data_IF_471367851322
#
_entry.id   IF_471367851322
#
_cell.length_a   1.000
_cell.length_b   1.000
_cell.length_c   1.000
_cell.angle_alpha   90.00
_cell.angle_beta   90.00
_cell.angle_gamma   90.00
#
_symmetry.space_group_name_H-M   'P 1'
#
loop_
_entity.id
_entity.type
_entity.pdbx_description
1 polymer ?
#
# COMPACT_ATOMS: atom_id res chain seq x y z
N UNK A 1 -9.41 14.75 -15.55
CA UNK A 1 -8.66 15.71 -14.12
C UNK A 1 -9.35 14.58 -13.30
N UNK A 2 -10.34 14.34 -13.01
CA UNK A 2 -10.45 13.37 -11.84
C UNK A 2 -9.74 12.20 -11.80
N UNK A 3 -9.57 11.28 -13.01
CA UNK A 3 -8.22 10.27 -13.53
C UNK A 3 -7.33 11.04 -13.08
N UNK A 4 -6.49 11.97 -13.43
CA UNK A 4 -5.31 12.56 -12.94
C UNK A 4 -5.18 13.11 -11.15
N UNK A 5 -6.13 13.25 -10.50
CA UNK A 5 -6.13 13.17 -9.13
C UNK A 5 -6.02 12.50 -8.57
N UNK A 6 -6.88 10.87 -8.96
CA UNK A 6 -6.99 9.35 -8.37
C UNK A 6 -5.25 8.95 -8.44
N UNK A 7 -4.98 9.02 -9.70
CA UNK A 7 -3.39 8.45 -9.89
C UNK A 7 -2.76 9.11 -8.87
N UNK A 8 -2.43 10.69 -8.65
CA UNK A 8 -1.61 11.33 -7.87
C UNK A 8 -1.90 11.04 -6.37
N UNK A 9 -3.29 10.85 -6.03
CA UNK A 9 -3.29 10.37 -4.88
C UNK A 9 -3.12 9.04 -4.62
N UNK A 10 -3.02 8.31 -5.01
CA UNK A 10 -2.56 6.69 -4.82
C UNK A 10 -1.00 6.80 -5.22
N UNK A 11 -0.28 7.58 -5.97
CA UNK A 11 0.58 7.54 -6.03
C UNK A 11 1.24 8.14 -4.51
N UNK A 12 0.55 9.46 -3.99
CA UNK A 12 0.94 9.64 -2.38
C UNK A 12 0.65 8.86 -1.57
N UNK A 13 -0.48 7.98 -1.85
CA UNK A 13 -0.74 6.84 -0.33
C UNK A 13 0.05 5.95 -1.38
N UNK A 14 0.84 5.56 -1.84
CA UNK A 14 2.19 4.41 -2.26
C UNK A 14 3.27 4.82 -1.15
N UNK A 15 3.55 6.12 -1.76
CA UNK A 15 4.56 7.07 -0.87
C UNK A 15 4.84 7.23 0.39
N UNK A 16 3.63 7.13 1.09
CA UNK A 16 3.06 7.17 2.34
C UNK A 16 3.42 5.49 3.18
N UNK A 17 3.30 5.01 2.43
CA UNK A 17 3.08 3.02 2.40
C UNK A 17 4.67 3.25 2.16
N UNK A 18 5.57 3.40 1.39
CA UNK A 18 6.90 3.16 1.44
C UNK A 18 7.87 3.53 2.69
N UNK A 19 7.18 5.02 2.92
CA UNK A 19 7.27 6.12 4.02
C UNK A 19 7.61 5.21 5.38
N UNK A 20 5.94 4.52 5.75
CA UNK A 20 6.09 3.72 6.73
C UNK A 20 6.57 2.15 6.98
N UNK A 21 6.72 1.41 5.93
CA UNK A 21 8.05 0.45 5.87
C UNK A 21 9.51 1.02 5.83
N UNK A 22 9.71 1.70 5.82
CA UNK A 22 11.14 2.26 5.96
C UNK A 22 11.64 2.83 7.16
N UNK A 23 10.87 3.38 7.59
CA UNK A 23 10.55 4.03 9.38
C UNK A 23 11.40 2.84 10.75
N UNK A 24 11.34 2.00 10.25
CA UNK A 24 12.13 0.97 11.42
C UNK A 24 13.31 1.03 10.80
N UNK A 25 13.83 1.45 10.11
CA UNK A 25 15.48 1.47 10.26
C UNK A 25 16.19 3.08 10.08
N UNK A 26 15.54 4.08 10.60
CA UNK A 26 15.97 4.93 11.21
C UNK A 26 15.85 6.12 9.69
N UNK A 27 15.45 5.67 8.20
CA UNK A 27 15.84 6.45 7.36
C UNK A 27 15.21 7.46 7.20
N UNK A 28 13.89 7.77 7.83
CA UNK A 28 13.15 8.99 8.19
C UNK A 28 13.50 10.12 9.17
N UNK A 29 13.80 11.20 8.70
CA UNK A 29 14.48 11.99 9.87
C UNK A 29 13.20 12.55 10.75
N UNK A 30 12.04 11.65 10.71
CA UNK A 30 10.61 12.43 11.40
C UNK A 30 10.32 10.97 12.06
N UNK A 31 10.05 10.90 13.20
CA UNK A 31 8.96 9.44 13.64
C UNK A 31 7.66 9.17 13.10
N UNK A 32 7.10 8.69 12.31
CA UNK A 32 6.18 8.15 11.74
C UNK A 32 5.01 8.43 12.49
N UNK A 33 3.81 10.05 11.78
CA UNK A 33 3.42 10.00 13.04
C UNK A 33 1.86 9.32 12.59
N UNK A 34 0.85 9.13 13.14
CA UNK A 34 -0.73 9.23 13.38
C UNK A 34 -1.10 9.50 11.84
N UNK A 35 -0.58 10.68 11.22
CA UNK A 35 -1.06 11.05 10.00
C UNK A 35 -0.67 10.21 8.86
N UNK A 36 0.72 9.49 9.08
CA UNK A 36 0.93 9.04 7.63
C UNK A 36 0.44 7.15 7.47
N UNK A 37 -0.03 6.76 9.25
CA UNK A 37 -1.24 5.49 8.81
C UNK A 37 -2.64 6.19 8.39
N UNK A 38 -2.90 7.35 8.63
CA UNK A 38 -4.18 7.48 8.21
C UNK A 38 -4.16 8.22 6.76
N UNK A 39 -3.28 8.73 6.45
CA UNK A 39 -3.02 9.01 4.95
C UNK A 39 -3.05 7.81 4.00
N UNK A 40 -2.15 6.86 4.17
CA UNK A 40 -1.82 5.57 3.39
C UNK A 40 -2.96 5.37 3.02
N UNK A 41 -3.98 4.29 3.70
CA UNK A 41 -5.41 3.98 3.33
C UNK A 41 -6.14 4.85 3.04
N UNK A 42 -6.35 6.04 3.39
CA UNK A 42 -7.47 7.18 3.01
C UNK A 42 -6.65 7.61 1.60
N UNK A 43 -5.86 8.14 0.98
CA UNK A 43 -5.22 8.86 -0.18
C UNK A 43 -5.56 7.27 -1.19
N UNK A 44 -5.32 5.98 -0.82
CA UNK A 44 -5.10 4.93 -2.02
C UNK A 44 -6.54 4.86 -2.05
N UNK A 45 -7.81 5.22 -0.92
CA UNK A 45 -9.25 4.09 -1.21
C UNK A 45 -9.65 5.93 -1.73
N UNK A 46 -9.45 7.07 -1.70
CA UNK A 46 -10.11 8.34 -2.16
C UNK A 46 -9.22 8.51 -3.69
N UNK A 47 -8.22 7.97 -3.92
CA UNK A 47 -7.86 7.71 -5.32
C UNK A 47 -8.25 6.94 -6.19
N UNK A 48 -8.68 5.73 -5.46
CA UNK A 48 -9.40 4.88 -5.85
C UNK A 48 -11.00 4.86 -6.77
N UNK A 49 -11.36 5.49 -5.67
CA UNK A 49 -13.11 5.87 -5.66
C UNK A 49 -12.96 6.92 -6.86
N UNK A 50 -12.47 8.25 -6.70
CA UNK A 50 -12.02 9.25 -7.74
C UNK A 50 -12.05 8.57 -9.38
N UNK A 51 -11.54 7.45 -9.38
CA UNK A 51 -10.67 6.64 -10.28
C UNK A 51 -11.82 5.63 -11.26
N UNK A 52 -12.59 5.13 -10.05
CA UNK A 52 -13.40 4.68 -10.43
C UNK A 52 -15.13 4.95 -11.23
N UNK A 53 -14.96 6.26 -10.64
CA UNK A 53 -16.16 7.15 -10.71
C UNK A 53 -15.66 8.16 -12.33
N UNK A 54 -14.76 7.71 -12.60
CA UNK A 54 -14.55 8.72 -14.00
C UNK A 54 -13.61 7.89 -15.48
N UNK A 55 -13.64 6.77 -14.95
CA UNK A 55 -12.50 5.71 -15.86
C UNK A 55 -13.42 4.96 -16.56
N UNK A 56 -13.26 4.82 -18.05
CA UNK A 56 -13.56 3.52 -18.30
C UNK A 56 -12.97 2.28 -18.14
N UNK A 57 -14.25 1.23 -17.94
CA UNK A 57 -13.95 -0.20 -17.64
C UNK A 57 -12.45 -0.75 -17.69
N UNK A 58 -12.06 -1.30 -18.90
CA UNK A 58 -10.38 -1.32 -18.96
C UNK A 58 -9.44 -0.63 -18.53
N UNK A 59 -9.49 0.52 -18.61
CA UNK A 59 -8.57 0.98 -17.57
C UNK A 59 -8.57 0.99 -16.09
N UNK A 60 -9.66 0.55 -15.35
CA UNK A 60 -10.21 0.57 -14.08
C UNK A 60 -9.67 -0.47 -13.57
N UNK A 61 -9.48 -1.50 -14.30
CA UNK A 61 -8.75 -2.97 -14.37
C UNK A 61 -7.79 -3.05 -14.06
N UNK A 62 -7.14 -2.49 -15.67
CA UNK A 62 -5.76 -2.00 -15.15
C UNK A 62 -4.75 -1.66 -14.18
N UNK A 63 -5.07 -0.69 -14.07
CA UNK A 63 -5.02 0.22 -13.03
C UNK A 63 -4.69 -0.39 -11.32
N UNK A 64 -6.40 -0.85 -11.46
CA UNK A 64 -6.44 -1.62 -10.16
C UNK A 64 -5.66 -2.72 -9.62
N UNK A 65 -5.34 -3.61 -11.20
CA UNK A 65 -4.64 -4.46 -11.00
C UNK A 65 -2.49 -4.23 -10.95
N UNK A 66 -2.41 -2.82 -11.15
CA UNK A 66 -1.10 -2.55 -11.03
C UNK A 66 -0.63 -1.73 -9.07
N UNK A 67 -2.33 -1.64 -8.76
CA UNK A 67 -1.99 -0.75 -7.54
C UNK A 67 -2.07 -2.35 -6.57
N UNK A 68 -3.03 -3.09 -6.65
CA UNK A 68 -2.79 -4.21 -6.05
C UNK A 68 -1.38 -4.95 -6.05
N UNK A 69 -0.87 -5.24 -7.49
CA UNK A 69 0.61 -5.91 -7.27
C UNK A 69 1.70 -5.08 -6.37
N UNK A 70 1.42 -3.72 -6.44
CA UNK A 70 1.98 -3.05 -5.82
C UNK A 70 2.28 -3.08 -4.51
N UNK A 71 1.07 -3.29 -3.65
CA UNK A 71 0.44 -3.10 -2.48
C UNK A 71 0.96 -4.72 -2.12
N UNK A 72 0.93 -5.63 -2.78
CA UNK A 72 1.26 -7.21 -2.53
C UNK A 72 2.94 -7.03 -2.00
N UNK A 73 3.49 -6.24 -3.20
CA UNK A 73 4.91 -6.47 -3.35
C UNK A 73 5.46 -5.49 -1.54
N UNK A 74 4.76 -4.25 -1.40
CA UNK A 74 4.60 -3.69 -0.06
C UNK A 74 4.67 -4.39 0.88
N UNK A 75 3.54 -5.28 0.91
CA UNK A 75 3.32 -6.05 2.05
C UNK A 75 4.30 -7.52 2.00
N UNK A 76 4.62 -7.96 0.83
CA UNK A 76 5.82 -8.91 1.07
C UNK A 76 6.86 -8.27 1.42
N UNK A 77 7.39 -6.86 1.46
CA UNK A 77 8.89 -6.22 1.72
C UNK A 77 8.17 -6.44 3.50
N UNK A 78 7.29 -5.98 4.03
CA UNK A 78 7.28 -5.82 5.63
C UNK A 78 7.49 -7.01 5.86
N UNK A 79 6.31 -8.03 5.29
CA UNK A 79 6.89 -9.42 6.21
C UNK A 79 8.37 -9.79 5.80
N UNK A 80 9.46 -9.94 5.06
CA UNK A 80 10.44 -9.81 5.02
C UNK A 80 11.03 -9.36 5.55
N UNK A 81 11.27 -7.78 6.16
CA UNK A 81 11.53 -6.94 6.61
C UNK A 81 11.43 -7.01 8.46
N UNK A 82 10.28 -7.55 9.07
CA UNK A 82 9.35 -8.44 10.02
C UNK A 82 10.76 -9.89 10.65
N UNK A 83 10.78 -10.76 9.19
CA UNK A 83 11.31 -11.71 9.33
C UNK A 83 12.96 -11.63 9.87
N UNK A 84 13.09 -10.75 9.13
CA UNK A 84 14.95 -10.02 9.55
C UNK A 84 15.27 -9.68 11.10
N UNK A 85 13.92 -8.47 11.23
CA UNK A 85 14.39 -8.30 12.88
C UNK A 85 14.06 -9.48 13.20
N UNK A 86 13.18 -10.35 13.18
CA UNK A 86 12.98 -11.24 14.23
C UNK A 86 14.04 -12.48 14.38
N UNK A 87 14.83 -12.23 12.99
CA UNK A 87 15.71 -13.53 13.31
C UNK A 87 17.67 -12.93 13.84
N UNK A 88 17.22 -11.36 13.84
CA UNK A 88 18.04 -10.55 14.48
C UNK A 88 19.38 -10.04 13.72
N UNK A 89 19.04 -10.17 12.28
CA UNK A 89 19.89 -9.83 11.01
C UNK A 89 20.07 -8.45 11.11
N UNK A 90 18.73 -7.66 10.85
CA UNK A 90 18.86 -6.30 11.40
C UNK A 90 18.07 -6.35 13.05
N UNK A 91 18.66 -4.94 13.17
CA UNK A 91 17.77 -4.37 14.54
C UNK A 91 17.18 -2.97 14.43
N UNK A 92 16.14 -3.22 15.23
CA UNK A 92 15.34 -1.96 14.79
C UNK A 92 15.62 -0.95 15.58
N UNK A 93 15.78 0.42 14.84
CA UNK A 93 16.07 1.78 15.55
C UNK A 93 14.14 2.27 16.18
N UNK A 94 13.56 1.81 16.12
CA UNK A 94 12.15 2.47 16.01
C UNK A 94 10.77 1.36 16.10
N UNK A 95 10.03 1.47 16.89
CA UNK A 95 8.97 0.12 16.84
C UNK A 95 8.39 -0.36 15.69
N UNK A 96 8.13 -1.83 15.78
CA UNK A 96 8.22 -2.52 14.29
C UNK A 96 6.33 -2.50 14.35
N UNK A 97 5.71 -1.60 15.22
CA UNK A 97 4.05 -1.84 15.02
C UNK A 97 4.04 -1.18 12.92
N UNK A 98 4.67 0.00 12.51
CA UNK A 98 4.70 0.65 11.23
C UNK A 98 4.43 -0.85 10.01
N UNK A 99 5.58 -1.80 10.62
CA UNK A 99 5.47 -2.81 9.37
C UNK A 99 4.29 -3.27 9.37
N UNK A 100 3.81 -3.86 10.99
CA UNK A 100 2.69 -4.48 10.92
C UNK A 100 1.44 -3.97 10.25
N UNK A 101 1.41 -2.60 10.34
CA UNK A 101 0.09 -1.88 9.82
C UNK A 101 0.43 -2.29 8.44
N UNK A 102 1.49 -1.81 7.75
CA UNK A 102 2.06 -1.78 6.18
C UNK A 102 1.50 -3.30 5.67
N UNK A 103 2.16 -4.49 6.50
CA UNK A 103 1.52 -5.91 6.36
C UNK A 103 -0.02 -5.93 6.07
N UNK A 104 -0.73 -5.32 6.90
CA UNK A 104 -1.88 -5.89 7.32
C UNK A 104 -2.55 -4.55 6.31
N UNK A 105 -2.53 -3.69 5.21
CA UNK A 105 -2.98 -3.28 4.53
C UNK A 105 -2.89 -3.76 3.62
N UNK A 106 -1.16 -3.77 3.18
CA UNK A 106 -0.75 -4.48 1.90
C UNK A 106 -1.59 -5.73 1.32
N UNK A 107 -1.34 -6.55 2.53
CA UNK A 107 -2.26 -7.67 1.53
C UNK A 107 -3.99 -7.98 2.36
N UNK A 108 -4.13 -7.10 3.04
CA UNK A 108 -5.45 -6.47 2.83
C UNK A 108 -6.45 -6.07 1.70
N UNK A 109 -5.91 -4.83 1.11
CA UNK A 109 -6.32 -4.35 0.06
C UNK A 109 -5.51 -5.10 -1.68
N UNK A 110 -4.35 -5.65 -1.30
CA UNK A 110 -3.89 -6.36 -2.63
C UNK A 110 -4.56 -7.77 -2.79
N UNK A 111 -4.56 -8.41 -1.45
CA UNK A 111 -5.69 -9.42 -1.27
C UNK A 111 -7.33 -9.36 -1.98
N UNK A 112 -7.91 -8.12 -1.90
CA UNK A 112 -9.00 -8.05 -2.29
C UNK A 112 -9.10 -7.54 -4.17
N UNK A 113 -8.18 -6.99 -4.42
CA UNK A 113 -8.08 -6.60 -5.83
C UNK A 113 -7.61 -7.83 -6.50
N UNK A 114 -6.93 -9.23 -5.78
CA UNK A 114 -6.90 -10.34 -6.61
C UNK A 114 -7.60 -11.10 -6.66
N UNK A 115 -8.75 -10.94 -5.66
CA UNK A 115 -9.71 -11.84 -5.37
C UNK A 115 -11.07 -11.41 -6.52
N UNK A 116 -10.98 -9.82 -6.37
CA UNK A 116 -12.01 -9.64 -7.60
C UNK A 116 -12.15 -9.63 -9.11
N UNK A 117 -10.84 -10.12 -8.97
CA UNK A 117 -10.41 -10.31 -10.68
C UNK A 117 -10.24 -12.02 -11.18
N UNK A 118 -10.08 -12.70 -10.29
CA UNK A 118 -10.61 -13.99 -10.61
C UNK A 118 -11.58 -14.57 -10.95
N UNK A 119 -12.71 -13.84 -10.20
CA UNK A 119 -14.52 -13.82 -10.50
C UNK A 119 -14.97 -13.77 -12.32
N UNK A 120 -13.55 -12.93 -13.05
CA UNK A 120 -14.13 -12.85 -14.49
C UNK A 120 -13.58 -13.42 -15.06
N UNK A 121 -12.39 -14.13 -14.88
CA UNK A 121 -11.94 -15.31 -15.73
C UNK A 121 -12.51 -17.13 -15.79
N UNK A 122 -13.60 -16.87 -15.16
CA UNK A 122 -14.07 -17.91 -15.28
C UNK A 122 -15.63 -18.21 -15.55
N UNK A 123 -16.43 -16.78 -16.22
CA UNK A 123 -17.56 -16.55 -16.73
C UNK A 123 -17.31 -16.80 -18.38
#
# INVERSE_FOLDING_TARGET
MLQLAGVVLMGLGLLCGTGLLVAPFGLLPTTPGLTLFLLFPGLLLVGYVLMVMSAPTPQIILISRTVSTLLMILGLLAVTALVMITMAILPPDEPTLTLWYVLVVGFAFGGIGTLTNRGKATS
#
